data_IF_606206739063
#
_entry.id   IF_606206739063
#
_cell.length_a   1.000
_cell.length_b   1.000
_cell.length_c   1.000
_cell.angle_alpha   90.00
_cell.angle_beta   90.00
_cell.angle_gamma   90.00
#
_symmetry.space_group_name_H-M   'P 1'
#
loop_
_entity.id
_entity.type
_entity.pdbx_description
1 polymer ?
#
# COMPACT_ATOMS: atom_id res chain seq x y z
N UNK A 1 -0.16 -0.41 5.03
CA UNK A 1 -0.89 -1.28 3.55
C UNK A 1 -2.35 -1.92 3.86
N UNK A 2 -3.05 -1.61 3.12
CA UNK A 2 -4.47 -2.13 3.11
C UNK A 2 -3.97 -3.25 1.88
N UNK A 3 -4.93 -4.34 1.49
CA UNK A 3 -5.34 -5.28 0.53
C UNK A 3 -6.52 -5.98 0.32
N UNK A 4 -6.71 -6.52 -0.45
CA UNK A 4 -8.46 -6.90 -0.82
C UNK A 4 -8.32 -8.33 0.05
N UNK A 5 -7.16 -8.86 0.43
CA UNK A 5 -7.37 -10.02 1.09
C UNK A 5 -5.88 -10.74 2.04
N UNK A 6 -5.54 -11.86 2.12
CA UNK A 6 -3.97 -12.22 2.40
C UNK A 6 -2.95 -12.87 1.20
N UNK A 7 -3.69 -13.26 0.15
CA UNK A 7 -3.01 -13.81 -0.96
C UNK A 7 -2.24 -13.38 -2.04
N UNK A 8 -1.12 -12.78 -2.11
CA UNK A 8 -0.57 -12.20 -3.17
C UNK A 8 -0.74 -12.60 -4.78
N UNK A 9 -0.91 -13.83 -4.74
CA UNK A 9 -1.56 -14.66 -5.94
C UNK A 9 -2.63 -13.92 -6.38
N UNK A 10 -3.65 -13.74 -5.59
CA UNK A 10 -4.89 -13.16 -6.16
C UNK A 10 -5.29 -12.27 -5.64
N UNK A 11 -5.24 -11.78 -4.69
CA UNK A 11 -5.38 -10.36 -3.68
C UNK A 11 -4.27 -8.81 -4.01
N UNK A 12 -5.30 -8.00 -4.15
CA UNK A 12 -4.44 -6.98 -4.75
C UNK A 12 -4.48 -5.61 -3.41
N UNK A 13 -3.14 -4.65 -3.98
CA UNK A 13 -3.23 -4.00 -2.84
C UNK A 13 -4.12 -2.75 -3.68
N UNK A 14 -4.70 -1.98 -2.16
CA UNK A 14 -6.29 -0.93 -2.21
C UNK A 14 -5.21 0.60 -1.49
N UNK A 15 -4.55 0.40 -0.80
CA UNK A 15 -3.81 1.81 -0.20
C UNK A 15 -2.34 1.09 0.31
N UNK A 16 -1.51 2.24 0.05
CA UNK A 16 -0.15 2.24 0.34
C UNK A 16 -0.07 3.66 1.38
N UNK A 17 0.46 3.52 2.42
CA UNK A 17 0.92 4.87 3.19
C UNK A 17 1.94 4.70 4.01
N UNK A 18 2.99 5.72 3.65
CA UNK A 18 4.51 5.31 4.07
C UNK A 18 4.31 6.75 4.78
N UNK A 19 5.81 6.21 6.33
CA UNK A 19 5.95 7.60 7.02
C UNK A 19 7.62 7.27 7.07
N UNK A 20 8.03 8.52 6.97
CA UNK A 20 9.57 8.41 7.56
C UNK A 20 10.23 8.71 8.56
N UNK A 21 11.35 8.05 9.30
CA UNK A 21 11.98 8.52 10.49
C UNK A 21 13.12 7.80 10.11
N UNK A 22 13.82 8.76 11.53
CA UNK A 22 15.34 8.36 11.27
C UNK A 22 15.47 7.01 12.81
N UNK A 23 16.33 6.29 12.34
CA UNK A 23 16.60 5.25 13.55
C UNK A 23 16.10 5.41 14.95
N UNK A 24 15.72 6.23 15.86
CA UNK A 24 15.10 6.43 16.84
C UNK A 24 13.80 6.60 17.12
N UNK A 25 13.40 6.36 15.61
CA UNK A 25 11.44 6.53 15.16
C UNK A 25 10.97 7.89 15.07
N UNK A 26 11.89 8.84 15.50
CA UNK A 26 11.46 10.16 15.37
C UNK A 26 10.67 10.79 13.72
N UNK A 27 9.62 10.99 13.40
CA UNK A 27 9.10 11.27 12.62
C UNK A 27 10.13 12.36 11.50
N UNK A 28 9.99 12.48 10.69
CA UNK A 28 11.23 12.90 9.53
C UNK A 28 10.35 13.85 8.67
N UNK A 29 9.37 13.11 8.20
CA UNK A 29 8.34 13.04 7.24
C UNK A 29 7.18 12.15 7.50
N UNK A 30 5.69 12.99 7.49
CA UNK A 30 4.58 12.08 7.53
C UNK A 30 4.15 11.42 5.85
N UNK A 31 4.73 11.29 5.66
CA UNK A 31 4.64 10.86 4.27
C UNK A 31 3.71 10.85 3.27
N UNK A 32 3.41 10.15 2.47
CA UNK A 32 2.09 9.84 1.83
C UNK A 32 1.17 8.89 1.83
N UNK A 33 -0.03 9.26 1.30
CA UNK A 33 -1.46 8.08 1.41
C UNK A 33 -1.45 8.05 -0.47
N UNK A 34 -1.26 6.84 -0.31
CA UNK A 34 -2.24 6.47 -1.39
C UNK A 34 -3.03 5.21 -2.25
N UNK A 35 -4.15 6.01 -2.88
CA UNK A 35 -5.16 4.80 -2.91
C UNK A 35 -5.46 3.96 -4.33
N UNK A 36 -5.09 2.90 -4.58
CA UNK A 36 -4.46 2.15 -5.29
C UNK A 36 -6.28 2.17 -6.30
N UNK A 37 -6.65 2.76 -7.35
CA UNK A 37 -7.37 1.54 -7.95
C UNK A 37 -7.83 0.31 -8.40
N UNK A 38 -8.87 -0.35 -8.28
CA UNK A 38 -8.88 -1.89 -8.31
C UNK A 38 -10.43 -1.97 -8.98
N UNK A 39 -10.58 -2.58 -9.70
CA UNK A 39 -11.62 -3.33 -10.67
C UNK A 39 -12.82 -3.78 -10.03
N UNK A 40 -14.32 -3.22 -9.95
CA UNK A 40 -15.19 -3.69 -9.19
C UNK A 40 -14.81 -5.27 -8.93
N UNK A 41 -15.04 -6.55 -9.95
CA UNK A 41 -15.30 -7.63 -9.60
C UNK A 41 -14.10 -7.81 -8.56
N UNK A 42 -12.52 -7.28 -9.10
CA UNK A 42 -11.62 -7.51 -7.61
C UNK A 42 -12.08 -7.35 -6.07
N UNK A 43 -12.76 -6.01 -5.87
CA UNK A 43 -13.41 -5.47 -5.10
C UNK A 43 -14.89 -6.90 -4.39
N UNK A 44 -15.43 -6.66 -5.08
CA UNK A 44 -16.36 -7.84 -5.38
C UNK A 44 -16.15 -9.06 -4.87
N UNK A 45 -14.68 -9.40 -4.74
CA UNK A 45 -14.35 -10.44 -4.47
C UNK A 45 -13.29 -10.90 -3.28
N UNK A 46 -13.65 -10.06 -2.35
CA UNK A 46 -12.98 -9.59 -0.92
C UNK A 46 -14.09 -10.86 -0.05
N UNK A 47 -13.43 -10.94 0.51
CA UNK A 47 -14.29 -11.84 1.92
C UNK A 47 -15.19 -10.67 2.79
N UNK A 48 -15.84 -11.31 3.22
CA UNK A 48 -16.89 -10.31 4.08
C UNK A 48 -16.35 -9.62 5.55
N UNK A 49 -14.92 -9.99 5.61
CA UNK A 49 -14.17 -8.99 7.36
C UNK A 49 -13.62 -7.91 6.59
N UNK A 50 -13.11 -8.21 5.09
CA UNK A 50 -12.51 -7.24 4.42
C UNK A 50 -13.28 -6.33 3.57
N UNK A 51 -14.54 -6.58 3.43
CA UNK A 51 -15.81 -5.64 2.80
C UNK A 51 -16.01 -4.77 3.78
N UNK A 52 -16.56 -4.96 5.20
CA UNK A 52 -16.89 -4.24 6.49
C UNK A 52 -15.58 -3.72 6.91
N UNK A 53 -14.39 -3.47 7.04
CA UNK A 53 -13.42 -3.51 7.46
C UNK A 53 -12.98 -2.06 7.02
N UNK A 54 -13.10 -2.36 5.18
CA UNK A 54 -13.10 -1.31 4.30
C UNK A 54 -14.16 -0.45 3.94
N UNK A 55 -15.02 -1.11 3.90
CA UNK A 55 -16.45 0.07 3.77
C UNK A 55 -16.65 0.95 4.95
N UNK A 56 -16.25 0.07 6.28
CA UNK A 56 -16.58 1.37 7.32
C UNK A 56 -15.89 1.91 7.12
N UNK A 57 -14.78 1.74 7.02
CA UNK A 57 -13.23 3.41 6.65
C UNK A 57 -13.64 4.10 5.62
N UNK A 58 -14.37 3.80 4.50
CA UNK A 58 -14.44 4.76 3.36
C UNK A 58 -13.81 3.91 2.15
N UNK A 59 -12.65 3.49 2.62
CA UNK A 59 -11.44 2.53 1.86
C UNK A 59 -12.09 2.44 0.11
N UNK A 60 -12.82 1.34 0.31
CA UNK A 60 -13.62 0.85 -0.73
C UNK A 60 -14.27 1.79 -2.13
N UNK A 61 -14.56 2.97 -1.58
CA UNK A 61 -15.44 4.32 -2.18
C UNK A 61 -14.31 5.10 -2.49
N UNK A 62 -12.89 4.99 -1.93
CA UNK A 62 -11.81 5.45 -2.10
C UNK A 62 -11.15 4.91 -3.54
N UNK A 63 -11.56 3.58 -3.27
CA UNK A 63 -10.46 2.95 -4.05
C UNK A 63 -11.36 3.10 -5.63
N UNK A 64 -12.62 2.63 -5.74
CA UNK A 64 -13.76 2.90 -6.91
C UNK A 64 -13.38 4.39 -7.44
N UNK A 65 -12.80 5.57 -6.79
CA UNK A 65 -12.95 6.86 -7.06
C UNK A 65 -11.45 7.25 -7.87
N UNK A 66 -10.43 6.34 -6.87
CA UNK A 66 -9.29 6.78 -8.06
C UNK A 66 -9.19 6.40 -9.04
N UNK A 67 -7.95 7.11 -10.01
CA UNK A 67 -7.38 6.97 -11.55
C UNK A 67 -6.28 5.98 -11.42
N UNK A 68 -5.43 5.59 -10.09
CA UNK A 68 -3.79 5.58 -10.49
C UNK A 68 -4.24 3.82 -9.87
N UNK A 69 -3.10 3.13 -10.59
CA UNK A 69 -2.97 1.59 -10.80
C UNK A 69 -1.60 1.71 -9.72
N UNK A 70 -1.62 0.13 -9.37
CA UNK A 70 -0.51 0.06 -8.17
C UNK A 70 1.27 0.45 -9.42
N UNK A 71 1.10 0.49 -10.61
CA UNK A 71 2.68 0.48 -11.38
C UNK A 71 2.66 2.31 -11.21
N UNK A 72 1.66 3.06 -11.37
CA UNK A 72 1.74 4.90 -11.30
C UNK A 72 1.72 5.09 -9.87
N UNK A 73 1.35 4.13 -8.80
CA UNK A 73 1.72 4.82 -7.23
C UNK A 73 2.83 4.10 -6.98
N UNK A 74 3.36 3.01 -7.26
CA UNK A 74 4.87 2.46 -7.11
C UNK A 74 5.79 3.60 -7.90
N UNK A 75 5.66 4.12 -8.81
CA UNK A 75 6.55 5.41 -9.06
C UNK A 75 6.26 6.48 -8.24
N UNK A 76 5.25 6.89 -7.80
CA UNK A 76 4.86 8.30 -7.14
C UNK A 76 5.60 7.85 -5.42
N UNK A 77 5.62 6.39 -5.10
CA UNK A 77 6.40 6.15 -3.58
C UNK A 77 7.61 6.11 -3.99
N UNK A 78 8.42 5.62 -4.88
CA UNK A 78 9.78 5.95 -5.16
C UNK A 78 9.93 6.80 -5.26
N UNK A 79 9.77 8.10 -6.22
CA UNK A 79 10.01 9.30 -6.31
C UNK A 79 9.98 10.13 -4.60
N UNK A 80 9.10 9.77 -4.07
CA UNK A 80 8.83 10.29 -2.79
C UNK A 80 10.26 9.52 -1.72
N UNK A 81 10.69 8.73 -2.17
CA UNK A 81 11.65 7.57 -1.24
C UNK A 81 12.65 8.70 -1.30
N UNK A 82 13.14 8.49 -3.10
CA UNK A 82 14.54 8.71 -3.22
C UNK A 82 14.59 10.17 -2.58
N UNK A 83 14.04 11.08 -2.21
CA UNK A 83 14.11 12.52 -1.44
C UNK A 83 14.71 11.76 -0.03
N UNK A 84 14.65 10.81 0.77
CA UNK A 84 15.09 10.84 1.84
C UNK A 84 15.98 9.37 2.20
N UNK A 85 15.73 8.40 1.30
CA UNK A 85 16.50 7.09 1.94
C UNK A 85 17.15 6.14 0.29
N UNK A 86 18.74 6.27 -0.07
CA UNK A 86 19.31 5.58 -0.50
C UNK A 86 18.60 4.18 -0.90
N UNK A 87 18.48 3.49 -2.15
CA UNK A 87 18.29 1.99 -2.26
C UNK A 87 18.39 1.41 -1.64
N UNK A 88 18.04 0.50 -1.14
CA UNK A 88 18.67 -1.11 -0.02
C UNK A 88 19.19 -0.51 0.92
N UNK A 89 18.77 0.43 1.67
CA UNK A 89 19.73 0.81 3.22
C UNK A 89 18.87 1.27 4.40
N UNK A 90 17.46 1.44 4.03
CA UNK A 90 16.65 1.79 5.16
C UNK A 90 15.76 0.39 5.33
N UNK A 91 15.56 -0.13 6.89
CA UNK A 91 14.53 -1.10 6.67
C UNK A 91 13.19 -0.42 6.41
N UNK A 92 12.35 -2.00 6.79
CA UNK A 92 10.86 -1.54 6.20
C UNK A 92 10.27 -1.89 7.65
N UNK A 93 9.34 -1.10 8.24
CA UNK A 93 8.59 -1.49 9.71
C UNK A 93 7.56 -1.18 8.62
N UNK A 94 6.27 -1.53 10.40
CA UNK A 94 4.83 -2.02 9.98
C UNK A 94 4.82 -3.49 10.91
N UNK A 95 3.48 -3.32 11.55
CA UNK A 95 2.70 -4.38 11.90
C UNK A 95 2.54 -5.65 10.63
N UNK A 96 2.94 -6.67 11.03
CA UNK A 96 2.85 -7.69 10.19
C UNK A 96 3.62 -7.38 9.06
N UNK A 97 4.82 -6.31 8.82
CA UNK A 97 5.73 -6.28 7.70
C UNK A 97 5.56 -7.43 6.52
N UNK A 98 6.20 -8.73 6.94
CA UNK A 98 6.05 -9.38 6.14
C UNK A 98 4.87 -9.91 5.42
N UNK A 99 3.63 -9.09 5.75
CA UNK A 99 2.71 -9.63 4.65
C UNK A 99 2.73 -8.35 3.35
N UNK A 100 3.39 -6.99 4.33
CA UNK A 100 3.09 -6.06 2.94
C UNK A 100 4.61 -5.97 2.06
N UNK A 101 5.38 -7.03 2.62
CA UNK A 101 6.23 -6.98 1.54
C UNK A 101 6.15 -8.12 0.61
N UNK A 102 5.68 -9.24 0.92
CA UNK A 102 4.60 -10.24 -0.17
C UNK A 102 4.14 -9.20 -1.10
N UNK A 103 3.59 -8.38 -0.76
CA UNK A 103 1.97 -7.76 -1.70
C UNK A 103 3.10 -6.38 -2.22
N UNK A 104 4.43 -5.94 -1.77
CA UNK A 104 5.31 -5.20 -2.71
C UNK A 104 5.78 -6.12 -3.52
N UNK A 105 6.58 -7.36 -3.24
CA UNK A 105 7.47 -8.02 -4.11
C UNK A 105 6.70 -8.78 -5.18
N UNK A 106 5.05 -9.16 -5.51
CA UNK A 106 4.45 -8.86 -6.41
C UNK A 106 3.75 -8.04 -7.30
N UNK A 107 3.58 -7.05 -6.54
CA UNK A 107 2.83 -5.69 -7.43
C UNK A 107 3.56 -4.37 -7.11
N UNK A 108 4.42 -4.37 -6.47
CA UNK A 108 5.19 -3.39 -6.58
C UNK A 108 7.03 -3.54 -6.66
N UNK A 109 7.28 -4.18 -7.16
CA UNK A 109 8.87 -5.09 -7.04
C UNK A 109 9.73 -4.02 -7.09
N UNK A 110 9.41 -2.55 -7.80
CA UNK A 110 10.47 -1.65 -7.74
C UNK A 110 10.53 -0.98 -5.90
N UNK A 111 9.75 -0.85 -5.39
CA UNK A 111 9.46 -0.25 -4.35
C UNK A 111 10.09 -1.18 -3.18
#
# INVERSE_FOLDING_TARGET
>A
MEMTGLLPERDRIIELAIVITDSELNVLDEGGVWVVHQAEDILDGMDDWNKGTHGKSGLIERVKMSATDESEIEQSALEYLKRFVPPNTSPMCGNSICQDRRFMAKWMPKL
#
